data_IF_953932651099
#
_entry.id   IF_953932651099
#
_cell.length_a   1.000
_cell.length_b   1.000
_cell.length_c   1.000
_cell.angle_alpha   90.00
_cell.angle_beta   90.00
_cell.angle_gamma   90.00
#
_symmetry.space_group_name_H-M   'P 1'
#
loop_
_entity.id
_entity.type
_entity.pdbx_description
1 polymer ?
#
# COMPACT_ATOMS: atom_id res chain seq x y z
N UNK A 1 -13.09 -1.99 -20.40
CA UNK A 1 -13.90 -1.09 -19.91
C UNK A 1 -13.54 -0.81 -18.49
N UNK A 2 -13.46 0.38 -17.96
CA UNK A 2 -13.33 1.17 -16.95
C UNK A 2 -15.12 1.08 -16.37
N UNK A 3 -15.19 0.87 -14.84
CA UNK A 3 -16.90 1.09 -14.31
C UNK A 3 -16.49 1.73 -13.30
N UNK A 4 -17.02 3.04 -13.06
CA UNK A 4 -17.20 4.19 -11.97
C UNK A 4 -17.73 3.14 -10.83
N UNK A 5 -19.05 2.59 -11.00
CA UNK A 5 -19.72 2.44 -9.81
C UNK A 5 -19.15 0.64 -9.12
N UNK A 6 -17.72 0.43 -9.92
CA UNK A 6 -17.45 -0.94 -9.07
C UNK A 6 -15.87 -0.20 -8.27
N UNK A 7 -15.68 1.20 -8.79
CA UNK A 7 -14.50 1.74 -7.70
C UNK A 7 -15.41 2.34 -6.70
N UNK A 8 -16.16 3.04 -6.89
CA UNK A 8 -16.86 3.89 -6.14
C UNK A 8 -17.71 2.62 -4.77
N UNK A 9 -17.79 1.50 -5.11
CA UNK A 9 -18.90 0.62 -4.39
C UNK A 9 -17.61 -0.17 -3.65
N UNK A 10 -16.65 -0.41 -4.29
CA UNK A 10 -15.25 -1.00 -3.32
C UNK A 10 -14.57 0.15 -2.01
N UNK A 11 -15.02 1.13 -2.55
CA UNK A 11 -14.38 2.39 -1.18
C UNK A 11 -15.54 2.23 -0.22
N UNK A 12 -16.97 2.17 -0.51
CA UNK A 12 -18.12 2.59 0.41
C UNK A 12 -17.95 1.12 1.13
N UNK A 13 -18.14 -0.23 0.22
CA UNK A 13 -17.80 -1.72 1.08
C UNK A 13 -16.50 -1.35 2.26
N UNK A 14 -15.39 -1.31 1.67
CA UNK A 14 -13.94 -1.17 2.91
C UNK A 14 -14.35 -0.21 3.81
N UNK A 15 -14.89 0.71 3.72
CA UNK A 15 -15.28 1.75 4.64
C UNK A 15 -16.04 1.47 6.06
N UNK A 16 -17.03 0.43 5.13
CA UNK A 16 -17.88 -0.33 6.22
C UNK A 16 -17.53 -1.56 7.22
N UNK A 17 -16.40 -2.15 6.27
CA UNK A 17 -15.65 -3.44 6.65
C UNK A 17 -14.79 -2.27 8.06
N UNK A 18 -14.00 -1.39 7.66
CA UNK A 18 -13.12 -1.25 8.87
C UNK A 18 -13.55 -0.65 10.01
N UNK A 19 -14.76 0.42 9.50
CA UNK A 19 -15.46 0.32 11.07
C UNK A 19 -15.94 -1.02 11.99
N UNK A 20 -16.50 -1.74 11.32
CA UNK A 20 -16.97 -3.01 11.49
C UNK A 20 -16.02 -3.80 12.38
N UNK A 21 -14.11 -3.81 12.11
CA UNK A 21 -13.35 -3.74 12.63
C UNK A 21 -12.73 -3.04 14.14
N UNK A 22 -13.42 -1.82 14.12
CA UNK A 22 -12.19 -0.51 14.93
C UNK A 22 -11.11 0.11 14.05
N UNK A 23 -11.19 -0.12 12.95
CA UNK A 23 -9.91 0.16 12.36
C UNK A 23 -9.43 1.55 12.22
N UNK A 24 -8.46 2.47 13.03
CA UNK A 24 -8.16 3.51 12.92
C UNK A 24 -8.86 4.80 12.26
N UNK A 25 -8.78 5.82 11.65
CA UNK A 25 -9.77 6.67 10.79
C UNK A 25 -8.28 6.64 9.74
N UNK A 26 -7.23 6.61 10.37
CA UNK A 26 -6.49 6.63 8.67
C UNK A 26 -6.59 5.60 8.02
N UNK A 27 -6.80 4.48 8.00
CA UNK A 27 -7.66 3.31 7.22
C UNK A 27 -8.96 3.72 6.49
N UNK A 28 -9.47 4.56 6.92
CA UNK A 28 -11.42 4.39 6.09
C UNK A 28 -10.59 5.89 5.14
N UNK A 29 -11.16 5.45 4.06
CA UNK A 29 -11.44 6.46 2.81
C UNK A 29 -12.10 7.79 3.12
N UNK A 30 -13.33 7.53 3.67
CA UNK A 30 -14.18 8.68 4.44
C UNK A 30 -13.50 9.47 5.46
N UNK A 31 -12.12 9.26 5.90
CA UNK A 31 -11.82 9.93 6.75
C UNK A 31 -11.28 11.13 6.38
N UNK A 32 -11.06 11.15 4.80
CA UNK A 32 -10.54 12.90 4.18
C UNK A 32 -9.01 12.78 4.12
N UNK A 33 -8.30 11.66 4.67
CA UNK A 33 -6.50 11.65 4.37
C UNK A 33 -6.62 10.66 3.14
N UNK A 34 -4.75 10.38 3.48
CA UNK A 34 -4.37 9.72 2.04
C UNK A 34 -4.22 8.06 2.30
N UNK A 35 -4.99 7.59 3.20
CA UNK A 35 -5.31 5.97 3.18
C UNK A 35 -6.78 5.61 3.25
N UNK A 36 -7.06 4.29 3.15
CA UNK A 36 -8.70 3.55 2.13
C UNK A 36 -7.88 1.99 2.22
N UNK A 37 -8.56 1.75 1.54
CA UNK A 37 -8.94 0.20 1.54
C UNK A 37 -8.92 -0.10 -0.07
N UNK A 38 -8.54 -1.47 -0.50
CA UNK A 38 -8.48 -1.94 -1.43
C UNK A 38 -9.04 -3.61 -1.65
N UNK A 39 -9.81 -4.13 -2.40
CA UNK A 39 -10.08 -5.99 -2.49
C UNK A 39 -8.73 -6.51 -3.25
N UNK A 40 -8.09 -7.14 -2.30
CA UNK A 40 -7.21 -8.17 -3.21
C UNK A 40 -7.67 -9.29 -2.92
N UNK A 41 -7.24 -10.18 -4.32
CA UNK A 41 -7.31 -11.39 -4.46
C UNK A 41 -7.08 -12.83 -3.62
N UNK A 42 -5.91 -12.56 -2.94
CA UNK A 42 -5.66 -13.21 -1.65
C UNK A 42 -5.09 -12.20 -0.75
N UNK A 43 -4.40 -13.00 0.34
CA UNK A 43 -3.64 -12.44 1.13
C UNK A 43 -2.19 -12.44 1.12
N UNK A 44 -1.72 -13.20 0.23
CA UNK A 44 -0.30 -13.60 -0.06
C UNK A 44 -0.05 -12.10 -0.48
N UNK A 45 -1.05 -11.99 -1.84
CA UNK A 45 -1.28 -10.77 -2.72
C UNK A 45 -0.96 -9.25 -2.46
N UNK A 46 -1.86 -9.34 -0.87
CA UNK A 46 -1.43 -7.79 -0.59
C UNK A 46 -0.54 -7.80 0.42
N UNK A 47 0.07 -9.27 0.64
CA UNK A 47 1.72 -9.32 1.53
C UNK A 47 2.49 -8.40 0.61
N UNK A 48 2.23 -9.62 -0.35
CA UNK A 48 3.89 -8.49 -1.68
C UNK A 48 3.12 -7.56 -2.05
N UNK A 49 2.09 -6.87 -1.92
CA UNK A 49 1.94 -5.01 -2.48
C UNK A 49 2.42 -4.87 -1.70
N UNK A 50 2.12 -5.04 0.07
CA UNK A 50 2.61 -3.87 0.94
C UNK A 50 4.22 -4.51 0.59
N UNK A 51 4.99 -5.05 0.91
CA UNK A 51 6.22 -4.98 0.61
C UNK A 51 6.72 -4.31 -0.50
N UNK A 52 6.68 -4.75 -1.95
CA UNK A 52 6.63 -3.80 -2.97
C UNK A 52 6.05 -2.57 -2.91
N UNK A 53 5.65 -1.84 -1.89
CA UNK A 53 5.48 -0.56 -1.63
C UNK A 53 6.21 0.14 -0.77
N UNK A 54 6.60 -0.67 -0.03
CA UNK A 54 7.80 -0.55 1.43
C UNK A 54 8.78 -0.51 0.79
N UNK A 55 9.54 -1.00 -0.22
CA UNK A 55 10.45 -0.91 -0.98
C UNK A 55 10.36 -0.23 -2.00
N UNK A 56 9.71 0.77 -2.92
CA UNK A 56 9.64 1.05 -3.57
C UNK A 56 9.75 3.01 -3.11
N UNK A 57 8.99 3.02 -1.29
CA UNK A 57 9.30 4.34 -0.45
C UNK A 57 10.36 4.28 -0.07
N UNK A 58 11.31 3.22 0.49
CA UNK A 58 12.67 3.40 0.98
C UNK A 58 13.73 3.71 -0.38
N UNK A 59 13.81 2.84 -1.40
CA UNK A 59 14.82 3.58 -2.55
C UNK A 59 14.68 4.70 -2.85
N UNK A 60 12.96 5.37 -2.53
CA UNK A 60 12.95 7.12 -2.95
C UNK A 60 13.63 7.71 -1.38
N UNK A 61 13.46 7.22 -0.64
CA UNK A 61 14.15 8.12 0.59
C UNK A 61 15.60 8.03 0.75
N UNK A 62 16.25 6.85 0.03
CA UNK A 62 17.46 6.60 0.22
C UNK A 62 18.06 7.06 -0.66
N UNK A 63 17.48 7.34 -2.16
CA UNK A 63 17.82 8.10 -2.81
C UNK A 63 18.23 9.87 -2.86
N UNK A 64 17.28 10.11 -1.84
CA UNK A 64 17.44 11.89 -1.71
C UNK A 64 18.23 11.94 -0.60
N UNK A 65 18.68 10.90 0.27
CA UNK A 65 19.58 10.86 1.37
C UNK A 65 21.43 10.81 0.70
N UNK A 66 21.06 10.14 -0.45
CA UNK A 66 22.35 9.70 -1.32
C UNK A 66 22.29 9.73 -3.09
N UNK A 67 21.81 10.37 -3.16
CA UNK A 67 22.22 10.94 -4.71
C UNK A 67 22.89 10.12 -5.94
N UNK A 68 24.15 9.99 -5.30
CA UNK A 68 25.02 9.23 -5.77
C UNK A 68 24.77 7.59 -6.38
N UNK A 69 24.28 7.12 -5.25
CA UNK A 69 24.18 5.92 -5.34
C UNK A 69 23.12 5.21 -6.43
N UNK A 70 23.29 3.78 -7.19
CA UNK A 70 22.24 3.78 -8.13
C UNK A 70 21.54 2.90 -7.60
N UNK A 71 20.05 2.96 -7.85
CA UNK A 71 19.29 2.01 -8.24
C UNK A 71 19.72 0.35 -7.59
N UNK A 72 20.39 -0.23 -8.24
CA UNK A 72 20.96 -1.19 -8.22
C UNK A 72 21.69 -1.85 -6.97
N UNK A 73 22.58 -0.41 -6.80
CA UNK A 73 22.89 -0.35 -5.21
C UNK A 73 22.25 -0.66 -4.07
N UNK A 74 21.34 0.20 -3.98
CA UNK A 74 20.19 0.76 -3.02
C UNK A 74 19.28 -0.62 -3.20
N UNK A 75 18.81 -1.36 -3.97
CA UNK A 75 18.25 -2.87 -3.86
C UNK A 75 19.02 -3.88 -3.59
N UNK A 76 20.69 -3.87 -3.96
CA UNK A 76 21.13 -4.97 -3.56
C UNK A 76 21.56 -5.24 -1.91
N UNK A 77 21.17 -4.33 -1.20
CA UNK A 77 21.49 -4.15 0.69
C UNK A 77 19.70 -4.07 1.11
N UNK A 78 18.70 -4.22 -0.09
CA UNK A 78 17.76 -4.57 0.94
C UNK A 78 17.59 -6.25 0.95
N UNK A 79 16.74 -6.58 2.24
CA UNK A 79 16.42 -7.75 2.43
C UNK A 79 15.57 -8.12 3.08
N UNK A 80 14.16 -8.94 2.46
CA UNK A 80 13.22 -8.88 3.24
C UNK A 80 12.98 -10.99 3.90
N UNK A 81 11.84 -11.19 4.61
CA UNK A 81 11.87 -11.66 5.09
C UNK A 81 10.24 -12.18 5.30
N UNK A 82 10.09 -13.56 4.72
CA UNK A 82 8.51 -14.07 4.69
C UNK A 82 8.47 -15.23 5.56
N UNK A 83 7.49 -15.35 6.08
CA UNK A 83 6.84 -16.87 7.02
C UNK A 83 6.15 -17.40 5.96
#
# INVERSE_FOLDING_TARGET
>A
IASPACTELEVVMLDWLGKMLDLPEEFLACSGGKGGGVIQGTASEATLVALLGAKAKKIKQIKEDHPEWSDTEITGKLVAYAS
#
